data_IF_194847144371
#
_entry.id   IF_194847144371
#
_cell.length_a   1.000
_cell.length_b   1.000
_cell.length_c   1.000
_cell.angle_alpha   90.00
_cell.angle_beta   90.00
_cell.angle_gamma   90.00
#
_symmetry.space_group_name_H-M   'P 1'
#
loop_
_entity.id
_entity.type
_entity.pdbx_description
1 polymer ?
#
# COMPACT_ATOMS: atom_id res chain seq x y z
N UNK A 1 12.98 12.58 -6.90
CA UNK A 1 11.41 12.55 -7.97
C UNK A 1 11.37 11.34 -8.37
N UNK A 2 10.95 10.72 -8.58
CA UNK A 2 10.04 9.02 -8.87
C UNK A 2 8.89 9.35 -10.20
N UNK A 3 9.11 8.80 -11.63
CA UNK A 3 8.13 8.84 -12.30
C UNK A 3 7.54 7.42 -12.28
N UNK A 4 5.94 7.74 -12.13
CA UNK A 4 5.31 6.15 -12.06
C UNK A 4 4.40 6.64 -13.25
N UNK A 5 3.95 5.85 -14.58
CA UNK A 5 3.17 5.89 -15.58
C UNK A 5 3.37 7.08 -15.81
N UNK A 6 4.11 8.46 -16.10
CA UNK A 6 4.06 9.37 -17.05
C UNK A 6 3.55 10.53 -15.52
N UNK A 7 3.31 9.75 -14.66
CA UNK A 7 3.40 11.24 -13.27
C UNK A 7 4.13 11.07 -12.14
N UNK A 8 4.87 12.01 -11.77
CA UNK A 8 5.68 12.60 -10.70
C UNK A 8 5.41 12.82 -9.51
N UNK A 9 6.19 11.83 -8.70
CA UNK A 9 5.96 11.85 -7.34
C UNK A 9 7.26 12.03 -6.49
N UNK A 10 6.85 12.87 -5.77
CA UNK A 10 8.01 13.80 -5.19
C UNK A 10 7.38 15.03 -4.52
N UNK A 11 8.23 16.00 -3.48
CA UNK A 11 7.52 17.05 -2.34
C UNK A 11 7.07 18.12 -3.76
N UNK A 12 6.07 18.35 -3.24
CA UNK A 12 5.33 19.59 -4.39
C UNK A 12 4.86 18.90 -5.12
N UNK A 13 4.34 17.84 -5.99
CA UNK A 13 3.86 17.13 -6.43
C UNK A 13 2.50 16.87 -5.55
N UNK A 14 1.57 16.72 -6.23
CA UNK A 14 -0.15 16.11 -6.12
C UNK A 14 0.23 15.17 -5.22
N UNK A 15 -0.10 14.59 -4.53
CA UNK A 15 -0.24 13.63 -3.33
C UNK A 15 -0.12 12.02 -4.52
N UNK A 16 0.37 10.86 -4.13
CA UNK A 16 0.15 10.07 -5.25
C UNK A 16 -0.36 8.98 -3.57
N UNK A 17 -2.06 8.26 -4.30
CA UNK A 17 -2.24 7.52 -3.48
C UNK A 17 -2.49 6.00 -3.69
N UNK A 18 -2.08 5.58 -2.63
CA UNK A 18 -2.00 4.04 -3.31
C UNK A 18 -3.31 3.44 -1.94
N UNK A 19 -4.02 2.71 -2.73
CA UNK A 19 -5.39 2.01 -1.66
C UNK A 19 -4.72 0.76 -1.76
N UNK A 20 -4.41 -0.19 -0.69
CA UNK A 20 -3.32 -0.88 0.03
C UNK A 20 -5.39 -1.83 0.08
N UNK A 21 -5.30 -2.83 -1.11
CA UNK A 21 -6.52 -3.87 -1.07
C UNK A 21 -5.41 -5.23 -0.26
N UNK A 22 -4.25 -5.05 -0.15
CA UNK A 22 -3.53 -6.00 0.38
C UNK A 22 -3.95 -7.63 0.48
N UNK A 23 -4.22 -8.17 1.72
CA UNK A 23 -5.22 -9.21 1.73
C UNK A 23 -6.61 -9.34 2.12
N UNK A 24 -7.05 -7.80 2.21
CA UNK A 24 -8.85 -7.74 2.67
C UNK A 24 -9.62 -8.73 1.48
N UNK A 25 -9.30 -8.68 0.40
CA UNK A 25 -9.78 -9.29 -0.41
C UNK A 25 -10.37 -10.95 -0.23
N UNK A 26 -9.72 -11.36 0.87
CA UNK A 26 -10.04 -12.82 1.54
C UNK A 26 -10.02 -13.67 0.49
N UNK A 27 -9.16 -13.74 -0.29
CA UNK A 27 -9.35 -14.88 -1.26
C UNK A 27 -10.09 -14.41 -2.70
N UNK A 28 -10.93 -14.25 -2.76
CA UNK A 28 -12.22 -13.79 -3.44
C UNK A 28 -11.68 -12.79 -4.70
N UNK A 29 -11.85 -13.26 -5.86
CA UNK A 29 -11.23 -12.85 -7.25
C UNK A 29 -12.74 -11.53 -7.24
N UNK A 30 -13.78 -11.63 -7.44
CA UNK A 30 -14.95 -10.64 -7.46
C UNK A 30 -14.74 -9.62 -6.28
N UNK A 31 -14.71 -9.78 -5.58
CA UNK A 31 -14.21 -8.57 -3.87
C UNK A 31 -12.76 -7.78 -4.35
N UNK A 32 -11.78 -8.27 -4.76
CA UNK A 32 -10.73 -7.85 -4.95
C UNK A 32 -10.88 -6.58 -6.27
N UNK A 33 -11.25 -7.35 -7.19
CA UNK A 33 -11.97 -6.62 -8.36
C UNK A 33 -12.91 -5.30 -8.18
N UNK A 34 -13.62 -5.52 -7.25
CA UNK A 34 -14.84 -4.50 -6.56
C UNK A 34 -13.95 -3.52 -5.74
N UNK A 35 -12.78 -4.33 -5.15
CA UNK A 35 -12.04 -2.92 -4.38
C UNK A 35 -11.48 -2.18 -5.57
N UNK A 36 -11.28 -2.79 -6.32
CA UNK A 36 -10.11 -1.88 -7.49
C UNK A 36 -10.93 -0.89 -8.24
N UNK A 37 -12.46 -1.25 -8.42
CA UNK A 37 -13.49 -0.21 -8.97
C UNK A 37 -14.12 0.81 -8.06
N UNK A 38 -13.72 0.54 -6.84
CA UNK A 38 -14.29 1.78 -5.74
C UNK A 38 -12.99 2.71 -5.59
N UNK A 39 -11.54 1.81 -5.36
CA UNK A 39 -10.38 2.80 -5.53
C UNK A 39 -10.20 3.61 -6.63
N UNK A 40 -10.61 3.31 -7.87
CA UNK A 40 -10.66 3.91 -8.98
C UNK A 40 -11.71 5.56 -9.16
N UNK A 41 -13.00 4.59 -8.76
CA UNK A 41 -14.42 5.73 -8.62
C UNK A 41 -13.63 6.84 -7.58
N UNK A 42 -12.83 6.57 -6.44
CA UNK A 42 -12.20 7.57 -5.71
C UNK A 42 -10.98 8.60 -6.16
N UNK A 43 -10.49 8.03 -7.19
CA UNK A 43 -9.71 8.60 -7.60
C UNK A 43 -7.93 8.54 -6.88
N UNK A 44 -8.03 7.41 -6.58
CA UNK A 44 -6.49 7.03 -6.06
C UNK A 44 -5.74 6.84 -7.73
N UNK A 45 -4.45 7.13 -7.17
CA UNK A 45 -3.54 6.79 -8.47
C UNK A 45 -3.12 5.78 -8.57
N UNK A 46 -3.05 4.41 -7.33
CA UNK A 46 -2.50 2.96 -7.33
C UNK A 46 -3.62 2.18 -6.68
N UNK A 47 -3.26 1.26 -6.78
CA UNK A 47 -3.87 0.05 -5.82
C UNK A 47 -2.39 -1.11 -5.96
N UNK A 48 -2.84 -1.37 -4.46
CA UNK A 48 -1.60 -2.36 -4.02
C UNK A 48 -1.91 -3.90 -3.70
N UNK A 49 -1.72 -5.06 -3.74
CA UNK A 49 -1.77 -6.20 -2.88
C UNK A 49 -0.27 -6.64 -2.34
N UNK A 50 -0.68 -7.90 -1.91
CA UNK A 50 0.74 -8.56 -1.13
C UNK A 50 0.64 -10.29 -1.90
N UNK A 51 1.84 -10.50 -2.73
CA UNK A 51 2.52 -11.33 -3.17
C UNK A 51 3.70 -12.37 -2.02
N UNK A 52 3.20 -13.53 -1.79
CA UNK A 52 4.27 -14.14 -1.11
C UNK A 52 3.89 -16.00 -1.53
N UNK A 53 5.55 -16.32 -1.68
CA UNK A 53 5.48 -18.16 -1.22
C UNK A 53 5.44 -18.12 0.20
N UNK A 54 4.06 -19.28 0.72
CA UNK A 54 3.83 -18.97 2.06
C UNK A 54 4.77 -20.32 2.87
N UNK A 55 5.42 -21.35 1.67
CA UNK A 55 6.40 -22.10 2.72
C UNK A 55 7.78 -21.69 2.49
N UNK A 56 8.22 -20.37 2.03
CA UNK A 56 9.30 -19.54 1.73
C UNK A 56 9.38 -18.85 2.88
N UNK A 57 8.13 -18.17 3.44
CA UNK A 57 7.83 -17.03 4.34
C UNK A 57 7.48 -17.25 5.35
N UNK A 58 6.99 -18.46 6.28
CA UNK A 58 6.62 -18.89 7.04
C UNK A 58 7.33 -20.33 7.71
N UNK A 59 7.12 -20.55 8.63
CA UNK A 59 8.31 -22.04 9.31
C UNK A 59 7.21 -22.57 9.34
N UNK A 60 7.43 -24.02 9.34
CA UNK A 60 6.38 -25.31 8.87
C UNK A 60 5.69 -25.28 10.83
N UNK A 61 6.49 -24.99 11.47
CA UNK A 61 5.87 -24.81 13.06
C UNK A 61 4.07 -23.38 12.87
N UNK A 62 5.39 -22.08 11.99
CA UNK A 62 3.58 -21.24 12.34
C UNK A 62 3.02 -21.62 11.22
N UNK A 63 2.74 -22.35 10.07
CA UNK A 63 1.92 -23.47 9.28
C UNK A 63 1.03 -24.21 9.88
N UNK A 64 1.74 -25.09 10.55
CA UNK A 64 0.69 -26.35 11.43
C UNK A 64 -0.15 -25.68 12.70
N UNK A 65 0.09 -24.48 12.91
CA UNK A 65 -0.72 -24.11 14.22
C UNK A 65 -2.51 -23.71 13.46
N UNK A 66 -3.07 -24.41 14.52
CA UNK A 66 -4.13 -24.28 14.52
C UNK A 66 -5.04 -22.81 14.68
N UNK A 67 -5.96 -22.51 13.58
CA UNK A 67 -6.05 -20.94 13.39
C UNK A 67 -7.59 -21.27 13.72
N UNK A 68 -8.85 -20.44 13.57
CA UNK A 68 -10.33 -20.60 13.71
C UNK A 68 -10.30 -19.34 12.57
N UNK A 69 -11.24 -19.14 11.96
CA UNK A 69 -10.78 -18.42 10.72
C UNK A 69 -12.36 -18.74 10.21
N UNK A 70 -12.69 -17.43 9.27
CA UNK A 70 -13.98 -17.67 8.20
C UNK A 70 -13.91 -18.74 7.33
N UNK A 71 -14.86 -19.80 7.19
CA UNK A 71 -14.61 -20.64 5.90
C UNK A 71 -14.98 -20.65 4.34
N UNK A 72 -15.67 -19.04 4.38
CA UNK A 72 -15.47 -18.50 2.84
C UNK A 72 -14.56 -18.35 2.78
N UNK A 73 -13.13 -18.09 2.90
CA UNK A 73 -11.87 -18.01 2.35
C UNK A 73 -11.28 -19.31 2.03
N UNK A 74 -11.48 -20.29 2.29
CA UNK A 74 -11.32 -21.81 1.57
C UNK A 74 -12.29 -21.64 0.91
N UNK A 75 -13.65 -21.41 0.39
CA UNK A 75 -14.30 -21.53 -0.28
C UNK A 75 -13.71 -20.84 -1.03
N UNK A 76 -13.73 -19.41 -1.23
CA UNK A 76 -13.00 -18.82 -2.16
C UNK A 76 -11.73 -19.43 -3.14
N UNK A 77 -11.04 -20.41 -2.09
CA UNK A 77 -9.61 -20.94 -2.47
C UNK A 77 -10.16 -22.08 -3.36
N UNK A 78 -10.94 -22.73 -3.50
CA UNK A 78 -11.79 -23.69 -4.11
C UNK A 78 -12.28 -23.44 -4.94
N UNK A 79 -12.88 -22.30 -5.28
CA UNK A 79 -13.02 -21.66 -7.01
C UNK A 79 -11.98 -21.33 -7.64
N UNK A 80 -10.88 -21.11 -6.93
CA UNK A 80 -10.05 -20.66 -7.80
C UNK A 80 -8.61 -21.74 -8.08
N UNK A 81 -8.98 -23.15 -7.58
CA UNK A 81 -8.00 -24.21 -7.79
C UNK A 81 -8.27 -24.74 -9.29
N UNK A 82 -9.25 -24.64 -9.90
CA UNK A 82 -9.59 -24.94 -11.36
C UNK A 82 -8.91 -24.28 -12.40
N UNK A 83 -7.79 -24.19 -13.01
CA UNK A 83 -7.11 -24.09 -14.00
C UNK A 83 -7.20 -24.36 -15.26
N UNK A 84 -8.14 -23.95 -16.46
CA UNK A 84 -7.98 -24.71 -18.06
C UNK A 84 -8.76 -26.28 -17.85
N UNK A 85 -9.38 -27.04 -16.46
CA UNK A 85 -9.87 -28.04 -16.21
C UNK A 85 -8.78 -28.88 -15.44
N UNK A 86 -7.63 -27.99 -15.42
CA UNK A 86 -6.71 -28.81 -14.45
C UNK A 86 -6.74 -28.85 -13.02
N UNK A 87 -6.41 -29.42 -11.96
CA UNK A 87 -6.62 -28.83 -10.48
C UNK A 87 -4.58 -28.01 -10.31
N UNK A 88 -5.09 -26.81 -9.85
CA UNK A 88 -3.76 -26.49 -9.81
C UNK A 88 -4.16 -25.75 -7.76
N UNK A 89 -3.40 -26.57 -7.16
CA UNK A 89 -4.01 -26.63 -5.99
C UNK A 89 -2.99 -24.96 -5.41
N UNK A 90 -4.44 -24.30 -4.93
CA UNK A 90 -4.11 -22.96 -4.30
C UNK A 90 -3.89 -23.45 -2.89
N UNK A 91 -3.85 -24.73 -2.16
CA UNK A 91 -3.26 -24.95 -0.82
C UNK A 91 -2.53 -26.14 -1.17
N UNK A 92 -1.59 -26.96 -0.61
CA UNK A 92 -0.87 -28.02 -0.57
C UNK A 92 -1.90 -29.45 -0.48
N UNK A 93 -1.67 -30.12 -1.59
CA UNK A 93 -2.82 -31.51 -1.06
C UNK A 93 -3.26 -32.12 0.12
N UNK A 94 -2.41 -32.10 0.68
CA UNK A 94 -2.56 -32.39 2.15
C UNK A 94 -3.31 -31.56 3.06
N UNK A 95 -3.14 -30.53 2.90
CA UNK A 95 -3.98 -29.51 3.42
C UNK A 95 -5.87 -30.32 2.47
N UNK A 96 -5.87 -29.87 1.46
CA UNK A 96 -7.25 -30.27 0.94
C UNK A 96 -7.78 -31.48 1.61
N UNK A 97 -6.79 -32.62 1.77
CA UNK A 97 -7.57 -33.66 2.11
C UNK A 97 -7.84 -33.80 3.74
N UNK A 98 -7.11 -33.38 4.69
CA UNK A 98 -7.63 -33.03 5.76
C UNK A 98 -8.80 -31.91 5.93
N UNK A 99 -9.11 -30.93 5.37
CA UNK A 99 -10.27 -30.03 5.67
C UNK A 99 -11.24 -30.59 5.16
N UNK A 100 -11.69 -31.57 4.06
CA UNK A 100 -11.92 -32.37 2.81
C UNK A 100 -12.70 -33.49 4.18
N UNK A 101 -11.58 -34.14 4.92
CA UNK A 101 -12.06 -35.05 6.03
C UNK A 101 -13.00 -34.50 7.65
N UNK A 102 -13.16 -32.76 7.50
CA UNK A 102 -13.19 -32.26 8.79
C UNK A 102 -12.65 -32.09 9.63
N UNK A 103 -11.05 -31.98 9.31
CA UNK A 103 -10.57 -31.71 10.30
C UNK A 103 -10.24 -30.06 10.57
N UNK A 104 -9.26 -30.02 11.74
CA UNK A 104 -9.51 -28.01 12.06
C UNK A 104 -8.51 -27.63 10.84
N UNK A 105 -8.99 -25.96 11.04
CA UNK A 105 -8.34 -25.11 10.30
C UNK A 105 -7.38 -24.44 10.90
N UNK A 106 -6.05 -24.35 10.16
CA UNK A 106 -4.47 -24.19 10.45
C UNK A 106 -4.16 -22.53 9.86
N UNK A 107 -3.21 -21.91 10.53
CA UNK A 107 -2.78 -20.54 9.63
C UNK A 107 -2.24 -21.16 8.50
N UNK A 108 -1.69 -22.17 8.47
CA UNK A 108 -1.33 -22.63 6.84
C UNK A 108 -2.37 -22.35 5.98
N UNK A 109 -3.57 -23.21 6.09
CA UNK A 109 -4.89 -23.05 5.17
C UNK A 109 -5.44 -21.41 4.57
N UNK A 110 -4.84 -20.64 6.46
CA UNK A 110 -5.60 -19.38 5.92
C UNK A 110 -4.31 -18.41 4.79
N UNK A 111 -3.27 -18.78 5.35
CA UNK A 111 -2.02 -18.27 4.34
C UNK A 111 -2.38 -18.36 2.56
N UNK A 112 -2.25 -19.70 2.68
CA UNK A 112 -2.39 -20.25 1.65
C UNK A 112 -3.54 -19.73 0.76
N UNK A 113 -4.74 -20.09 1.69
CA UNK A 113 -6.28 -19.72 0.98
C UNK A 113 -6.33 -17.85 0.28
N UNK A 114 -5.54 -17.14 1.07
CA UNK A 114 -5.62 -15.43 0.69
C UNK A 114 -4.64 -15.59 -0.50
N UNK A 115 -3.23 -16.28 -0.83
CA UNK A 115 -2.96 -16.29 -2.20
C UNK A 115 -3.31 -16.06 -3.35
N UNK A 116 -3.49 -15.10 -3.95
CA UNK A 116 -3.66 -15.30 -5.53
C UNK A 116 -3.31 -15.97 -6.63
N UNK A 117 -3.61 -16.39 -7.37
CA UNK A 117 -2.61 -17.32 -8.53
C UNK A 117 -1.98 -16.29 -9.50
N UNK A 118 -1.64 -17.33 -10.28
CA UNK A 118 -0.97 -16.25 -11.65
C UNK A 118 -2.12 -15.98 -12.37
N UNK A 119 -3.54 -16.95 -12.63
CA UNK A 119 -3.97 -16.35 -13.33
C UNK A 119 -5.26 -14.97 -12.57
N UNK A 120 -5.45 -15.41 -11.34
CA UNK A 120 -6.28 -14.19 -10.78
C UNK A 120 -5.00 -12.85 -11.07
N UNK A 121 -3.89 -12.15 -10.70
CA UNK A 121 -3.15 -11.40 -10.93
C UNK A 121 -3.03 -11.05 -12.38
N UNK A 122 -3.28 -11.60 -13.75
CA UNK A 122 -3.21 -11.38 -15.03
C UNK A 122 -5.31 -10.96 -14.74
N UNK A 123 -5.74 -11.64 -14.03
CA UNK A 123 -7.32 -11.02 -14.74
C UNK A 123 -7.18 -9.55 -13.74
N UNK A 124 -6.60 -9.52 -12.59
CA UNK A 124 -6.39 -8.10 -11.73
C UNK A 124 -5.10 -6.94 -12.63
N UNK A 125 -4.48 -7.73 -13.39
CA UNK A 125 -3.89 -6.78 -14.26
C UNK A 125 -4.39 -5.84 -15.27
N UNK A 126 -5.35 -7.19 -16.46
CA UNK A 126 -6.19 -6.18 -17.26
C UNK A 126 -7.28 -5.90 -17.03
N UNK A 127 -8.03 -5.66 -15.59
CA UNK A 127 -8.82 -4.92 -15.23
C UNK A 127 -8.31 -3.70 -14.61
N UNK A 128 -6.79 -3.62 -14.40
CA UNK A 128 -6.64 -1.95 -14.12
C UNK A 128 -5.88 -1.51 -14.88
N UNK A 129 -4.83 -2.19 -16.06
CA UNK A 129 -5.22 -1.15 -17.11
C UNK A 129 -6.51 -1.11 -17.85
N UNK A 130 -7.40 -2.03 -18.17
CA UNK A 130 -8.46 -0.89 -18.11
C UNK A 130 -9.35 -0.44 -17.71
N UNK A 131 -9.07 -0.12 -16.74
CA UNK A 131 -9.44 1.25 -15.74
C UNK A 131 -8.82 2.57 -15.63
N UNK A 132 -7.24 2.11 -15.87
CA UNK A 132 -6.25 3.51 -15.84
C UNK A 132 -5.85 3.71 -14.95
N UNK A 133 -5.75 2.51 -14.05
CA UNK A 133 -5.16 2.86 -12.45
C UNK A 133 -3.72 1.69 -12.34
N UNK A 134 -2.47 2.53 -11.93
CA UNK A 134 -1.69 1.88 -11.69
C UNK A 134 -1.91 0.59 -10.50
N UNK A 135 -1.17 -0.76 -10.22
CA UNK A 135 -1.03 -1.77 -9.72
C UNK A 135 0.36 -1.89 -9.41
N UNK A 136 -0.20 -2.39 -8.29
CA UNK A 136 1.43 -3.35 -7.43
C UNK A 136 1.39 -4.51 -6.99
N UNK A 137 1.83 -4.89 -6.43
CA UNK A 137 2.14 -5.92 -4.83
C UNK A 137 3.77 -5.80 -3.93
N UNK A 138 3.04 -5.72 -2.82
CA UNK A 138 4.72 -6.12 -1.80
C UNK A 138 4.64 -7.37 -2.42
N UNK A 139 6.13 -7.75 -2.31
CA UNK A 139 6.93 -8.67 -2.69
C UNK A 139 7.55 -8.97 -1.19
N UNK A 140 7.39 -10.59 -0.68
CA UNK A 140 7.67 -11.08 0.49
C UNK A 140 9.04 -11.70 0.84
N UNK A 141 9.38 -12.39 -0.57
CA UNK A 141 10.07 -13.15 -0.77
C UNK A 141 10.92 -13.39 -2.45
N UNK A 142 11.77 -14.08 -2.73
CA UNK A 142 12.32 -13.89 -3.59
C UNK A 142 11.71 -14.42 -5.00
N UNK A 143 10.65 -15.31 -4.80
CA UNK A 143 10.08 -15.51 -5.67
C UNK A 143 9.11 -14.74 -5.89
N UNK A 144 8.13 -14.54 -5.19
CA UNK A 144 7.17 -13.36 -5.34
C UNK A 144 7.86 -11.63 -5.96
N UNK A 145 9.05 -11.52 -5.33
CA UNK A 145 10.29 -10.78 -6.23
C UNK A 145 10.11 -10.70 -7.70
N UNK A 146 10.25 -12.34 -7.94
CA UNK A 146 10.94 -12.23 -9.55
C UNK A 146 9.25 -12.63 -10.22
N UNK A 147 8.57 -13.00 -9.47
CA UNK A 147 6.71 -12.76 -9.57
C UNK A 147 5.98 -11.77 -10.15
N UNK A 148 6.52 -10.39 -9.48
CA UNK A 148 5.71 -9.25 -9.60
C UNK A 148 6.46 -8.99 -11.04
N UNK A 149 8.11 -8.81 -11.24
CA UNK A 149 9.00 -8.16 -11.63
C UNK A 149 8.98 -9.05 -13.62
N UNK A 150 7.88 -10.01 -13.68
CA UNK A 150 7.65 -10.62 -14.95
C UNK A 150 6.59 -9.73 -15.30
N UNK A 151 5.68 -9.09 -14.54
CA UNK A 151 4.78 -8.05 -15.00
C UNK A 151 4.94 -6.81 -15.74
N UNK A 152 5.29 -6.87 -17.01
CA UNK A 152 5.54 -5.30 -18.03
C UNK A 152 4.83 -4.36 -17.76
N UNK A 153 3.34 -4.84 -17.40
CA UNK A 153 2.63 -3.45 -17.63
C UNK A 153 2.94 -2.56 -15.81
N UNK A 154 3.25 -3.24 -14.68
CA UNK A 154 3.50 -3.22 -13.54
C UNK A 154 4.67 -2.42 -13.34
N UNK A 155 4.42 -0.61 -13.22
CA UNK A 155 5.47 0.44 -13.15
C UNK A 155 6.16 0.61 -12.15
N UNK A 156 6.15 -0.03 -10.82
CA UNK A 156 6.59 0.15 -9.62
C UNK A 156 6.44 -0.75 -8.31
N UNK A 157 7.08 -0.84 -7.68
CA UNK A 157 7.17 -2.16 -6.79
C UNK A 157 7.54 -1.41 -5.22
N UNK A 158 6.29 -2.37 -4.55
CA UNK A 158 6.93 -2.55 -2.97
C UNK A 158 7.49 -3.26 -2.28
N UNK A 159 8.38 -2.44 -1.39
CA UNK A 159 9.26 -3.43 -0.55
C UNK A 159 8.16 -3.15 0.93
N UNK A 160 7.60 -4.64 1.64
CA UNK A 160 7.28 -4.34 3.05
C UNK A 160 8.06 -3.82 4.26
N UNK A 161 7.54 -3.36 5.19
CA UNK A 161 8.40 -2.58 6.58
C UNK A 161 9.38 -4.13 6.97
N UNK A 162 8.35 -5.03 7.12
CA UNK A 162 9.38 -6.32 7.50
C UNK A 162 10.45 -6.91 6.74
N UNK A 163 10.54 -6.84 5.43
CA UNK A 163 10.84 -6.50 4.53
C UNK A 163 12.29 -6.21 4.24
N UNK A 164 12.79 -4.65 4.97
CA UNK A 164 13.69 -3.84 4.52
C UNK A 164 14.84 -4.29 5.13
N UNK A 165 14.72 -5.07 5.98
CA UNK A 165 16.45 -6.17 6.30
C UNK A 165 17.28 -6.65 5.85
N UNK A 166 16.37 -7.17 4.60
CA UNK A 166 16.62 -8.67 3.65
C UNK A 166 17.10 -8.20 2.46
N UNK A 167 18.65 -8.22 2.32
CA UNK A 167 19.40 -7.51 1.64
C UNK A 167 19.53 -8.40 0.37
N UNK A 168 19.63 -9.52 0.28
CA UNK A 168 18.83 -10.44 -1.23
C UNK A 168 17.75 -9.84 -1.88
N UNK A 169 16.25 -9.69 -0.94
CA UNK A 169 15.05 -9.66 -1.99
C UNK A 169 15.26 -8.20 -2.07
N UNK A 170 15.83 -7.21 -1.79
CA UNK A 170 15.94 -5.84 -2.34
C UNK A 170 16.54 -5.85 -3.46
N UNK A 171 17.68 -6.29 -3.76
CA UNK A 171 17.89 -6.91 -4.92
C UNK A 171 17.54 -7.10 -5.90
N UNK A 172 16.70 -8.37 -5.42
CA UNK A 172 15.68 -8.80 -6.54
C UNK A 172 15.03 -7.99 -7.18
N UNK A 173 13.64 -7.35 -5.85
CA UNK A 173 13.15 -6.24 -5.90
C UNK A 173 13.92 -5.00 -7.43
N UNK A 174 14.78 -4.83 -7.05
CA UNK A 174 15.21 -3.36 -7.98
C UNK A 174 15.62 -3.91 -9.32
N UNK A 175 15.92 -5.18 -9.55
CA UNK A 175 16.65 -6.05 -10.36
C UNK A 175 16.56 -5.35 -11.95
N UNK A 176 14.66 -4.87 -12.13
CA UNK A 176 14.33 -4.55 -12.89
C UNK A 176 14.46 -3.08 -13.15
N UNK A 177 15.07 -1.99 -12.24
CA UNK A 177 15.17 -0.69 -12.05
C UNK A 177 13.71 0.20 -11.92
N UNK A 178 13.36 -0.27 -11.84
CA UNK A 178 11.70 0.09 -11.34
C UNK A 178 11.47 0.96 -10.28
N UNK A 179 10.72 1.95 -9.86
CA UNK A 179 10.36 2.80 -8.79
C UNK A 179 9.88 1.65 -8.14
N UNK A 180 10.85 2.11 -6.81
CA UNK A 180 10.48 1.49 -4.96
C UNK A 180 9.57 2.17 -4.46
N UNK A 181 8.46 1.75 -4.15
CA UNK A 181 8.16 2.29 -2.43
C UNK A 181 8.58 1.35 -1.41
N UNK A 182 9.23 2.10 -0.10
CA UNK A 182 9.48 1.29 0.56
C UNK A 182 9.40 1.79 2.02
N UNK A 183 8.24 1.09 2.93
CA UNK A 183 8.15 1.31 4.12
C UNK A 183 8.95 0.83 5.16
N UNK A 184 9.19 1.92 6.58
CA UNK A 184 10.48 1.83 7.12
C UNK A 184 9.81 1.56 8.75
N UNK A 185 8.71 0.98 9.02
CA UNK A 185 8.13 0.39 9.92
C UNK A 185 8.94 -0.54 10.82
N UNK A 186 9.17 -0.51 11.89
CA UNK A 186 9.53 -1.11 13.01
C UNK A 186 11.40 -1.37 12.70
N UNK A 187 12.05 -0.48 12.35
CA UNK A 187 13.30 -0.38 11.64
C UNK A 187 14.16 1.05 12.17
N UNK A 188 15.55 0.29 12.24
CA UNK A 188 16.21 1.78 12.74
C UNK A 188 16.46 2.51 11.66
N UNK A 189 17.15 4.11 11.98
CA UNK A 189 17.58 4.96 11.01
C UNK A 189 19.22 4.05 10.07
N UNK A 190 19.42 3.47 10.72
CA UNK A 190 21.13 2.44 10.31
C UNK A 190 20.88 1.50 9.60
N UNK A 191 19.22 0.97 9.82
CA UNK A 191 18.87 -0.14 8.36
C UNK A 191 18.03 0.69 7.79
N UNK A 192 17.30 1.60 7.26
CA UNK A 192 17.24 2.17 6.58
C UNK A 192 18.06 2.51 5.75
N UNK A 193 19.16 3.38 6.19
CA UNK A 193 20.21 3.57 5.63
C UNK A 193 21.38 2.86 4.35
N UNK A 194 21.17 1.21 5.66
CA UNK A 194 21.27 0.10 4.45
C UNK A 194 20.71 -0.17 3.42
N UNK A 195 19.29 -0.30 3.59
CA UNK A 195 18.45 -0.50 2.71
C UNK A 195 18.52 0.52 1.82
N UNK A 196 18.54 2.05 2.03
CA UNK A 196 18.70 3.04 0.54
C UNK A 196 20.13 2.54 0.20
N UNK A 197 21.01 2.32 0.33
CA UNK A 197 22.79 1.72 0.03
C UNK A 197 22.04 0.90 -1.25
N UNK A 198 21.58 -0.09 -0.72
CA UNK A 198 21.30 -1.49 -1.71
C UNK A 198 20.32 -1.05 -2.83
N UNK A 199 19.13 0.04 -2.75
CA UNK A 199 18.34 0.52 -3.30
C UNK A 199 18.80 1.04 -4.71
N UNK A 200 19.77 2.12 -3.77
CA UNK A 200 19.87 3.86 -4.70
C UNK A 200 18.80 4.42 -4.38
N UNK A 201 18.98 6.08 -4.35
CA UNK A 201 18.15 7.15 -4.30
C UNK A 201 17.21 7.46 -5.30
N UNK A 202 17.57 6.86 -6.96
CA UNK A 202 17.29 7.58 -7.78
C UNK A 202 15.66 7.32 -8.23
N UNK A 203 15.72 5.97 -7.74
CA UNK A 203 14.15 5.31 -8.13
C UNK A 203 13.11 4.98 -6.78
N UNK A 204 13.59 5.49 -5.81
CA UNK A 204 12.93 5.34 -3.97
C UNK A 204 12.16 6.31 -3.74
N UNK A 205 11.09 5.99 -3.05
CA UNK A 205 10.33 6.70 -2.64
C UNK A 205 10.21 5.85 -0.97
N UNK A 206 10.63 6.47 0.11
CA UNK A 206 10.65 5.98 1.52
C UNK A 206 9.34 6.48 2.14
N UNK A 207 8.35 5.15 2.77
CA UNK A 207 7.53 5.74 3.77
C UNK A 207 7.50 5.98 5.27
N UNK A 208 7.43 6.55 5.49
CA UNK A 208 7.59 6.98 7.05
C UNK A 208 6.43 5.49 7.50
N UNK A 209 6.20 4.88 8.23
CA UNK A 209 5.60 3.98 8.88
C UNK A 209 5.55 3.40 10.09
N UNK A 210 4.18 3.06 10.93
CA UNK A 210 4.26 2.43 12.10
C UNK A 210 3.84 0.83 11.84
N UNK A 211 4.42 -0.54 12.13
CA UNK A 211 4.01 -1.64 11.71
C UNK A 211 3.07 -2.14 13.08
N UNK A 212 2.12 -1.49 13.36
CA UNK A 212 0.59 -1.58 14.30
C UNK A 212 0.05 -1.48 13.76
N UNK A 213 -1.18 -2.31 14.07
CA UNK A 213 -2.44 -2.25 13.31
C UNK A 213 -3.75 -2.03 14.16
N UNK A 214 -4.41 -1.20 14.69
CA UNK A 214 -3.85 -0.04 14.88
C UNK A 214 -3.02 0.90 15.39
N UNK A 215 -2.16 1.90 15.09
CA UNK A 215 -1.27 2.13 15.97
C UNK A 215 -1.77 2.97 16.82
N UNK A 216 -1.33 3.44 18.18
CA UNK A 216 -1.72 4.59 19.19
C UNK A 216 -1.06 5.75 18.73
N UNK A 217 -1.86 6.90 18.77
CA UNK A 217 -1.89 8.17 17.74
C UNK A 217 -0.18 8.55 18.50
N UNK A 218 -0.08 8.33 19.60
CA UNK A 218 1.04 9.22 20.19
C UNK A 218 2.44 8.24 20.07
N UNK A 219 2.13 6.99 19.19
CA UNK A 219 3.33 6.40 18.20
C UNK A 219 3.23 6.65 16.80
N UNK A 220 2.29 7.12 16.64
CA UNK A 220 2.17 7.60 14.87
C UNK A 220 3.66 8.63 14.81
N UNK A 221 4.42 9.48 15.40
CA UNK A 221 5.50 9.53 15.21
C UNK A 221 5.79 10.69 13.75
N UNK A 222 4.76 11.25 13.59
CA UNK A 222 4.77 11.93 12.17
C UNK A 222 6.08 12.77 11.59
N UNK A 223 6.47 13.22 13.04
CA UNK A 223 7.93 14.19 12.84
C UNK A 223 8.95 13.31 11.78
N UNK A 224 8.98 12.12 12.53
CA UNK A 224 9.81 11.25 11.26
C UNK A 224 10.33 11.45 10.18
N UNK A 225 8.98 11.98 9.51
CA UNK A 225 9.17 12.25 8.02
C UNK A 225 9.58 13.89 7.71
N UNK A 226 10.21 14.04 8.99
CA UNK A 226 10.97 15.91 8.74
C UNK A 226 12.54 14.55 8.83
N UNK A 227 13.16 14.19 9.66
CA UNK A 227 14.10 12.71 10.22
C UNK A 227 14.29 13.01 8.85
N UNK A 228 13.58 11.38 8.06
CA UNK A 228 14.03 11.16 6.50
C UNK A 228 14.10 12.45 5.88
N UNK A 229 13.53 13.65 5.29
CA UNK A 229 13.61 14.45 4.59
C UNK A 229 15.22 15.25 4.98
N UNK A 230 15.21 15.64 5.91
CA UNK A 230 17.04 16.12 6.30
C UNK A 230 17.77 15.20 6.00
N UNK A 231 17.73 13.60 6.16
CA UNK A 231 18.83 13.00 5.90
C UNK A 231 18.96 12.22 4.55
N UNK A 232 18.03 11.80 3.83
CA UNK A 232 17.65 12.04 1.96
C UNK A 232 17.17 12.58 1.52
N UNK A 233 17.36 14.15 1.36
CA UNK A 233 16.84 15.42 0.36
C UNK A 233 16.59 14.70 -1.07
N UNK A 234 17.79 13.83 -1.71
CA UNK A 234 17.17 13.21 -2.52
C UNK A 234 16.11 12.53 -2.45
N UNK A 235 15.77 11.77 -1.92
CA UNK A 235 14.48 10.57 -1.83
C UNK A 235 13.01 11.18 -1.47
N UNK A 236 11.93 11.37 -2.42
CA UNK A 236 10.67 11.19 -1.91
C UNK A 236 10.16 10.36 -0.73
N UNK A 237 9.81 11.12 0.18
CA UNK A 237 9.26 11.02 1.41
C UNK A 237 7.46 11.01 1.65
N UNK A 238 6.76 9.67 1.50
CA UNK A 238 5.85 9.80 1.92
C UNK A 238 5.60 9.15 3.29
N UNK A 239 4.19 8.42 3.68
CA UNK A 239 3.50 8.00 4.44
C UNK A 239 2.55 6.86 4.32
N UNK A 240 2.64 5.85 5.10
CA UNK A 240 2.25 4.35 4.92
C UNK A 240 1.45 4.13 6.24
N UNK A 241 -0.03 4.18 6.53
CA UNK A 241 -0.68 4.23 7.42
C UNK A 241 -1.20 3.02 7.58
N UNK A 242 -1.80 2.86 9.02
CA UNK A 242 -2.35 1.98 9.36
C UNK A 242 -3.58 2.16 10.38
N UNK A 243 -3.94 3.17 10.13
CA UNK A 243 -5.03 4.02 11.19
C UNK A 243 -6.00 3.95 10.72
N UNK A 244 -7.15 3.58 12.15
CA UNK A 244 -8.63 3.36 11.62
C UNK A 244 -9.43 5.02 11.13
N UNK A 245 -8.97 5.76 10.99
CA UNK A 245 -9.42 7.14 10.33
C UNK A 245 -8.48 7.72 9.74
N UNK A 246 -8.94 9.10 9.18
CA UNK A 246 -8.12 9.72 7.72
C UNK A 246 -7.46 11.14 8.85
N UNK A 247 -7.44 10.79 9.94
CA UNK A 247 -6.83 12.09 10.37
C UNK A 247 -5.36 12.08 10.53
N UNK A 248 -4.21 10.42 11.03
CA UNK A 248 -2.98 10.65 10.38
C UNK A 248 -2.64 10.94 9.37
N UNK A 249 -2.93 10.07 8.17
CA UNK A 249 -2.78 10.23 6.99
C UNK A 249 -3.10 11.75 5.88
N UNK A 250 -4.07 12.04 6.44
CA UNK A 250 -4.23 14.00 6.45
C UNK A 250 -3.57 14.57 6.86
N UNK A 251 -2.89 14.35 8.36
CA UNK A 251 -1.75 15.26 8.81
C UNK A 251 -0.27 14.65 8.45
N UNK A 252 -0.15 13.53 8.15
CA UNK A 252 0.62 13.43 7.41
C UNK A 252 1.36 14.20 5.94
N UNK A 253 0.41 14.77 5.38
CA UNK A 253 0.18 14.86 3.99
C UNK A 253 0.26 16.50 4.53
N UNK A 254 -0.36 17.32 5.00
CA UNK A 254 0.24 18.87 5.29
C UNK A 254 1.61 18.86 6.17
N UNK A 255 2.17 17.40 6.49
CA UNK A 255 3.43 17.34 7.08
C UNK A 255 4.52 16.74 6.13
N UNK A 256 3.44 17.43 4.50
CA UNK A 256 4.20 17.23 3.15
C UNK A 256 4.87 16.33 2.69
N UNK A 257 4.25 14.97 2.90
CA UNK A 257 3.97 13.52 2.95
C UNK A 257 3.61 13.59 0.68
N UNK A 258 4.58 13.02 0.22
CA UNK A 258 3.92 13.40 -1.21
C UNK A 258 3.90 11.75 -1.71
N UNK A 259 3.64 10.85 -0.80
CA UNK A 259 2.65 9.87 -1.15
C UNK A 259 2.06 9.26 0.07
N UNK A 260 0.62 8.74 0.20
CA UNK A 260 0.21 7.93 1.38
C UNK A 260 -0.48 6.76 0.66
N UNK A 261 0.10 5.99 1.86
CA UNK A 261 -0.49 4.65 1.21
C UNK A 261 -1.23 4.30 2.74
N UNK A 262 -2.39 3.73 2.43
CA UNK A 262 -3.66 3.25 3.61
C UNK A 262 -4.46 2.26 3.02
N UNK A 263 -4.84 1.03 3.92
CA UNK A 263 -5.41 -0.03 3.85
C UNK A 263 -7.01 0.29 3.58
N UNK A 264 -7.99 -0.35 2.00
CA UNK A 264 -8.84 -0.04 1.86
C UNK A 264 -9.86 -1.67 2.18
N UNK A 265 -11.02 -1.10 2.71
CA UNK A 265 -11.54 -2.31 2.84
C UNK A 265 -13.13 -2.14 2.26
N UNK A 266 -14.33 -3.12 1.85
CA UNK A 266 -15.17 -3.04 1.75
C UNK A 266 -16.36 -2.54 2.72
N UNK A 267 -16.04 -3.31 3.99
CA UNK A 267 -16.92 -3.49 5.38
C UNK A 267 -15.45 -3.54 6.23
N UNK A 268 -15.89 -2.53 7.51
CA UNK A 268 -14.74 -3.27 8.58
C UNK A 268 -14.80 -4.64 9.51
N UNK A 269 -16.07 -4.60 9.32
CA UNK A 269 -16.66 -5.91 10.05
C UNK A 269 -16.57 -7.61 9.22
N UNK A 270 -15.63 -7.27 8.04
CA UNK A 270 -15.43 -8.89 7.17
C UNK A 270 -14.41 -9.53 8.02
N UNK A 271 -13.97 -10.49 7.27
CA UNK A 271 -13.43 -11.39 8.42
C UNK A 271 -12.17 -11.02 8.29
N UNK A 272 -11.08 -11.02 8.77
CA UNK A 272 -9.83 -10.69 8.94
C UNK A 272 -9.00 -9.70 9.53
N UNK A 273 -7.89 -9.75 9.86
CA UNK A 273 -7.02 -8.75 10.61
C UNK A 273 -7.19 -7.29 10.21
N UNK A 274 -6.94 -7.18 8.73
CA UNK A 274 -6.52 -5.96 8.22
C UNK A 274 -7.41 -5.13 8.26
N UNK A 275 -9.17 -5.66 8.17
CA UNK A 275 -9.94 -5.26 7.99
C UNK A 275 -10.33 -3.83 8.60
N UNK A 276 -9.76 -4.38 9.94
CA UNK A 276 -10.10 -3.80 11.16
C UNK A 276 -9.42 -2.43 10.89
N UNK A 277 -7.93 -2.01 10.35
CA UNK A 277 -6.89 -1.25 10.63
C UNK A 277 -6.97 -0.56 8.88
N UNK A 278 -8.58 -0.83 8.25
CA UNK A 278 -9.08 -0.18 7.02
C UNK A 278 -9.60 0.81 7.03
N UNK A 279 -9.68 1.64 5.99
CA UNK A 279 -10.90 2.76 5.84
C UNK A 279 -11.78 2.17 4.49
N UNK A 280 -12.98 2.38 4.85
CA UNK A 280 -14.31 2.33 4.14
C UNK A 280 -14.00 3.09 3.06
N UNK A 281 -14.41 2.46 1.87
CA UNK A 281 -14.60 4.02 0.41
C UNK A 281 -15.47 4.90 0.78
N UNK A 282 -16.27 4.84 1.72
CA UNK A 282 -16.49 6.61 1.96
C UNK A 282 -15.71 7.22 2.31
N UNK A 283 -14.25 7.00 3.44
CA UNK A 283 -13.48 7.52 4.54
C UNK A 283 -12.34 7.75 3.25
N UNK A 284 -12.46 6.77 2.57
CA UNK A 284 -10.54 6.76 1.76
C UNK A 284 -11.27 8.40 0.56
N UNK A 285 -12.27 8.33 0.12
CA UNK A 285 -13.16 9.47 -0.59
C UNK A 285 -13.24 10.64 0.46
N UNK A 286 -13.54 10.55 1.22
CA UNK A 286 -13.14 12.01 2.14
C UNK A 286 -11.78 12.64 2.53
N UNK A 287 -10.60 11.53 2.67
CA UNK A 287 -9.79 11.52 2.57
C UNK A 287 -8.65 12.44 1.36
N UNK A 288 -8.92 11.53 0.83
CA UNK A 288 -8.73 12.01 -0.79
C UNK A 288 -9.18 13.61 -1.45
N UNK A 289 -10.52 13.92 -1.06
CA UNK A 289 -11.01 15.05 -1.10
C UNK A 289 -10.48 16.13 -0.67
N UNK A 290 -10.22 15.71 1.12
CA UNK A 290 -9.54 17.08 1.64
C UNK A 290 -8.41 17.43 1.26
N UNK A 291 -7.31 16.08 0.74
CA UNK A 291 -5.98 16.14 0.57
C UNK A 291 -5.86 17.02 -0.84
N UNK A 292 -7.08 16.89 -1.88
CA UNK A 292 -6.89 17.32 -3.31
C UNK A 292 -7.38 18.98 -2.48
N UNK A 293 -8.62 19.66 -2.12
CA UNK A 293 -8.47 20.69 -1.01
C UNK A 293 -7.24 21.31 -0.91
N UNK A 294 -6.51 20.98 0.05
CA UNK A 294 -5.33 21.12 1.01
C UNK A 294 -4.26 21.63 -0.26
N UNK A 295 -3.97 20.82 -1.10
CA UNK A 295 -3.23 21.18 -2.16
C UNK A 295 -3.60 22.28 -2.97
N UNK A 296 -4.80 22.51 -3.05
CA UNK A 296 -4.86 23.91 -3.94
C UNK A 296 -4.87 24.98 -2.80
N UNK A 297 -5.27 24.92 -1.04
CA UNK A 297 -5.38 25.84 -0.12
C UNK A 297 -3.88 26.27 0.30
N UNK A 298 -3.14 25.19 -0.36
CA UNK A 298 -1.60 25.83 0.47
C UNK A 298 -0.63 26.84 -0.19
N UNK A 299 -1.00 26.57 -1.70
CA UNK A 299 -0.65 27.98 -2.57
C UNK A 299 0.85 27.72 -2.72
N UNK A 300 1.12 28.62 -3.32
CA UNK A 300 2.95 28.93 -3.82
C UNK A 300 3.61 29.61 -2.64
N UNK A 301 3.36 30.11 -1.02
CA UNK A 301 3.92 30.58 -0.32
C UNK A 301 4.14 31.89 -0.35
N UNK A 302 4.08 32.11 -1.26
CA UNK A 302 4.66 33.91 -1.58
C UNK A 302 3.40 34.83 -1.06
N UNK A 303 3.49 36.06 0.04
CA UNK A 303 2.84 37.25 0.54
C UNK A 303 2.54 37.94 -0.67
N UNK A 304 1.23 38.14 -0.92
CA UNK A 304 1.06 39.26 -1.87
C UNK A 304 -0.40 40.09 -1.98
N UNK A 305 -0.74 41.07 -1.75
CA UNK A 305 -2.10 41.62 -2.10
C UNK A 305 -3.27 40.81 -3.06
N UNK A 306 -4.20 40.67 -2.74
CA UNK A 306 -4.65 39.98 -3.52
C UNK A 306 -6.09 40.72 -4.48
N UNK A 307 -6.32 40.43 -5.68
CA UNK A 307 -7.51 41.32 -5.85
C UNK A 307 -8.49 41.37 -5.42
N UNK A 308 -8.94 40.43 -4.86
CA UNK A 308 -10.14 40.59 -3.76
C UNK A 308 -10.37 41.82 -2.09
N UNK A 309 -8.92 41.97 -1.95
CA UNK A 309 -8.25 42.50 -1.24
C UNK A 309 -8.40 43.96 -1.33
N UNK A 310 -8.18 44.19 -2.71
CA UNK A 310 -8.10 45.86 -2.43
C UNK A 310 -8.94 46.94 -2.40
N UNK A 311 -10.24 46.39 -2.79
CA UNK A 311 -10.78 47.08 -2.00
C UNK A 311 -11.30 47.56 -0.81
N UNK A 312 -11.05 46.66 0.02
CA UNK A 312 -11.10 46.38 1.80
C UNK A 312 -10.08 47.42 2.04
N UNK A 313 -8.89 47.24 1.65
CA UNK A 313 -7.34 48.05 1.37
C UNK A 313 -7.43 49.61 1.22
N UNK A 314 -8.78 49.92 0.01
CA UNK A 314 -8.43 51.12 0.15
C UNK A 314 -9.60 51.80 0.81
N UNK A 315 -10.64 51.06 1.56
CA UNK A 315 -11.68 51.72 2.33
C UNK A 315 -11.18 52.04 4.03
N UNK A 316 -10.27 50.73 4.49
CA UNK A 316 -9.49 50.63 5.86
C UNK A 316 -7.82 51.54 5.99
N UNK A 317 -7.40 51.16 5.11
CA UNK A 317 -5.69 51.18 5.74
C UNK A 317 -5.94 53.03 5.11
N UNK A 318 -5.55 54.33 6.19
CA UNK A 318 -5.01 55.09 6.12
C UNK A 318 -4.05 55.86 6.08
N UNK A 319 -3.04 54.99 6.46
CA UNK A 319 -1.89 55.17 6.68
C UNK A 319 -1.06 53.92 6.02
N UNK A 320 0.19 54.38 5.29
CA UNK A 320 1.21 53.77 4.78
C UNK A 320 2.74 54.18 4.58
N UNK A 321 3.22 54.03 6.22
CA UNK A 321 4.76 54.61 6.63
C UNK A 321 5.28 53.33 6.72
N UNK A 322 4.91 52.23 6.41
CA UNK A 322 5.92 50.74 6.91
C UNK A 322 6.04 50.56 5.31
#
# INVERSE_FOLDING_TARGET
MVTINGRRVGQGYPVFFIAEIGINHNGSLPMALEMVEKAVSIGVEAVKFQKRDIATVFSPAELDKERDFDRSIIDNARERTMVEGKPRFVLPEKNWQRLDAGGPTTNGDLKYALEFTEKDYDLINRQCLKLGVSWSASAWDGLSAHFINGFEDVAWLKVASACLTNRDLLLRVKAKGKPIFMSTGGSTLEQVGRAVEVLGPDNLVLLHCVSEYPPRDEDSNLMVMETLKRIYPQVPIGYSSHSRDIFPPLVATMLGACAVEVHLTLDRNLPGSDHQASLEPSELAELVRQVRRFETLRGDGVKRVLPGECATMAKLRRVDDL
#
